data_IF_762356008690
#
_entry.id   IF_762356008690
#
_cell.length_a   1.000
_cell.length_b   1.000
_cell.length_c   1.000
_cell.angle_alpha   90.00
_cell.angle_beta   90.00
_cell.angle_gamma   90.00
#
_symmetry.space_group_name_H-M   'P 1'
#
loop_
_entity.id
_entity.type
_entity.pdbx_description
1 polymer ?
#
# COMPACT_ATOMS: atom_id res chain seq x y z
N UNK A 1 -17.67 -6.96 7.92
CA UNK A 1 -16.51 -6.74 7.64
C UNK A 1 -15.55 -7.39 7.64
N UNK A 2 -15.65 -9.17 8.37
CA UNK A 2 -14.46 -9.82 8.27
C UNK A 2 -14.29 -10.73 7.01
N UNK A 3 -14.76 -10.32 5.62
CA UNK A 3 -13.92 -10.81 4.49
C UNK A 3 -13.18 -9.63 3.97
N UNK A 4 -13.56 -8.60 3.97
CA UNK A 4 -12.82 -7.11 3.63
C UNK A 4 -11.43 -7.17 3.89
N UNK A 5 -11.19 -8.11 5.81
CA UNK A 5 -9.80 -7.61 6.43
C UNK A 5 -9.09 -9.10 5.95
N UNK A 6 -9.71 -10.25 5.54
CA UNK A 6 -9.10 -11.56 5.32
C UNK A 6 -8.84 -10.87 3.19
N UNK A 7 -9.20 -10.57 2.65
CA UNK A 7 -8.73 -10.19 1.45
C UNK A 7 -7.67 -9.21 1.43
N UNK A 8 -7.84 -8.25 2.16
CA UNK A 8 -6.32 -7.71 2.13
C UNK A 8 -5.32 -8.32 2.86
N UNK A 9 -5.40 -8.70 4.01
CA UNK A 9 -4.01 -9.65 4.23
C UNK A 9 -3.54 -10.56 3.23
N UNK A 10 -4.41 -11.26 1.77
CA UNK A 10 -4.03 -12.16 1.38
C UNK A 10 -3.31 -11.14 0.36
N UNK A 11 -3.54 -9.89 -0.40
CA UNK A 11 -3.41 -9.18 -0.96
C UNK A 11 -2.00 -8.59 -0.96
N UNK A 12 -1.56 -8.54 0.34
CA UNK A 12 -0.35 -7.63 0.81
C UNK A 12 0.63 -8.59 0.78
N UNK A 13 0.30 -9.83 1.38
CA UNK A 13 1.33 -10.59 0.97
C UNK A 13 1.68 -11.71 -0.60
N UNK A 14 0.90 -11.26 -1.50
CA UNK A 14 1.28 -11.44 -2.95
C UNK A 14 2.20 -10.21 -3.28
N UNK A 15 1.87 -9.52 -2.70
CA UNK A 15 2.00 -8.07 -3.33
C UNK A 15 3.74 -7.86 -2.35
N UNK A 16 3.81 -8.26 -1.40
CA UNK A 16 5.13 -8.53 -0.78
C UNK A 16 5.61 -9.64 -1.45
N UNK A 17 5.55 -10.76 -1.72
CA UNK A 17 6.46 -11.62 -2.40
C UNK A 17 6.89 -11.10 -3.95
N UNK A 18 5.90 -10.46 -4.62
CA UNK A 18 6.06 -9.96 -6.09
C UNK A 18 7.25 -8.48 -5.87
N UNK A 19 7.52 -7.96 -4.67
CA UNK A 19 8.67 -7.58 -4.50
C UNK A 19 9.79 -7.58 -3.69
N UNK A 20 9.83 -9.11 -3.60
CA UNK A 20 10.61 -9.66 -2.82
C UNK A 20 11.52 -10.53 -3.91
N UNK A 21 10.69 -10.98 -4.81
CA UNK A 21 10.98 -11.80 -6.21
C UNK A 21 11.59 -11.05 -7.49
N UNK A 22 10.97 -9.89 -7.78
CA UNK A 22 11.19 -8.65 -8.17
C UNK A 22 10.69 -9.85 -9.63
N UNK A 23 10.54 -8.94 -10.94
CA UNK A 23 10.33 -9.53 -12.14
C UNK A 23 11.57 -9.71 -13.44
N UNK A 24 11.16 -9.74 -14.28
CA UNK A 24 12.36 -10.20 -15.42
C UNK A 24 12.95 -8.51 -15.62
N UNK A 25 12.12 -7.74 -15.37
CA UNK A 25 12.12 -5.95 -15.78
C UNK A 25 12.38 -5.53 -14.57
N UNK A 26 12.59 -5.62 -13.44
CA UNK A 26 12.37 -5.28 -12.44
C UNK A 26 13.32 -6.26 -10.78
N UNK A 27 14.33 -5.35 -10.75
CA UNK A 27 15.10 -6.21 -9.63
C UNK A 27 14.30 -6.05 -8.36
N UNK A 28 14.50 -7.04 -7.03
CA UNK A 28 13.72 -7.54 -6.10
C UNK A 28 14.10 -6.03 -5.42
N UNK A 29 12.98 -5.74 -4.48
CA UNK A 29 13.38 -4.97 -3.41
C UNK A 29 13.97 -5.23 -2.30
N UNK A 30 14.70 -4.50 -1.57
CA UNK A 30 15.10 -4.41 0.03
C UNK A 30 14.06 -4.69 0.94
N UNK A 31 14.45 -5.26 2.35
CA UNK A 31 13.31 -5.23 3.31
C UNK A 31 12.50 -4.23 3.64
N UNK A 32 13.49 -3.65 3.97
CA UNK A 32 13.44 -1.98 4.37
C UNK A 32 12.24 -1.30 3.28
N UNK A 33 12.81 -1.21 1.70
CA UNK A 33 11.65 -0.64 0.98
C UNK A 33 10.46 -1.67 1.31
N UNK A 34 10.11 -3.16 1.27
CA UNK A 34 9.22 -3.81 0.51
C UNK A 34 8.23 -3.34 2.07
N UNK A 35 8.60 -3.26 3.12
CA UNK A 35 7.95 -3.26 4.21
C UNK A 35 7.15 -1.54 4.15
N UNK A 36 8.12 -0.68 3.69
CA UNK A 36 7.57 0.44 3.67
C UNK A 36 5.99 0.90 2.43
N UNK A 37 6.69 -0.08 0.90
CA UNK A 37 5.24 -0.47 0.16
C UNK A 37 4.55 -1.04 0.66
N UNK A 38 4.51 -2.24 1.09
CA UNK A 38 3.38 -2.87 1.84
C UNK A 38 2.81 -2.20 2.84
N UNK A 39 3.17 -1.66 4.01
CA UNK A 39 2.40 -0.17 4.71
C UNK A 39 1.80 0.24 4.05
N UNK A 40 2.07 1.30 3.12
CA UNK A 40 1.43 2.34 2.25
C UNK A 40 0.13 1.90 1.71
N UNK A 41 0.29 0.48 1.15
CA UNK A 41 -0.53 0.18 -0.12
C UNK A 41 -1.54 -0.78 1.04
N UNK A 42 -1.30 -0.82 2.11
CA UNK A 42 -2.53 -1.27 3.11
C UNK A 42 -3.30 -0.53 3.36
N UNK A 43 -2.61 0.88 4.05
CA UNK A 43 -3.40 1.85 4.43
C UNK A 43 -4.43 2.73 3.36
N UNK A 44 -3.67 2.47 1.79
CA UNK A 44 -4.42 3.40 1.07
C UNK A 44 -5.79 2.11 0.89
N UNK A 45 -5.37 0.83 1.01
CA UNK A 45 -6.92 0.10 0.86
C UNK A 45 -7.91 0.04 1.76
N UNK A 46 -7.12 0.36 2.93
CA UNK A 46 -8.24 0.66 3.93
C UNK A 46 -8.82 2.43 3.74
N UNK A 47 -7.96 3.26 3.41
CA UNK A 47 -9.18 4.55 2.65
C UNK A 47 -10.09 4.22 1.68
N UNK A 48 -9.16 3.39 0.54
CA UNK A 48 -10.40 2.50 -0.56
C UNK A 48 -11.69 2.50 0.11
N UNK A 49 -11.98 1.54 1.35
CA UNK A 49 -13.11 0.76 1.67
C UNK A 49 -13.68 0.07 0.29
N UNK A 50 -13.03 -0.39 -0.74
CA UNK A 50 -13.54 -1.02 -1.84
C UNK A 50 -14.02 -0.09 -2.66
N UNK A 51 -13.70 0.97 -2.69
CA UNK A 51 -14.03 2.27 -3.46
C UNK A 51 -12.57 1.91 -4.68
N UNK A 52 -13.00 2.01 -6.27
CA UNK A 52 -12.33 1.90 -6.93
C UNK A 52 -10.93 3.30 -7.18
N UNK A 53 -9.54 2.78 -7.09
CA UNK A 53 -8.22 3.65 -6.74
C UNK A 53 -8.86 4.64 -8.06
N UNK A 54 -8.59 5.54 -8.10
CA UNK A 54 -8.27 6.50 -8.83
C UNK A 54 -7.41 8.16 -8.65
N UNK A 55 -7.20 8.52 -9.44
CA UNK A 55 -6.25 9.58 -9.38
C UNK A 55 -6.54 11.05 -8.27
N UNK A 56 -8.14 10.99 -8.10
CA UNK A 56 -8.80 11.86 -7.10
C UNK A 56 -8.44 11.41 -5.76
N UNK A 57 -8.58 10.00 -5.24
CA UNK A 57 -8.52 9.37 -4.02
C UNK A 57 -7.25 9.58 -3.78
N UNK A 58 -6.11 8.92 -4.59
CA UNK A 58 -5.01 8.84 -4.24
C UNK A 58 -4.45 10.13 -3.79
N UNK A 59 -4.90 11.57 -4.27
CA UNK A 59 -4.69 13.00 -3.61
C UNK A 59 -5.32 13.07 -2.51
N UNK A 60 -6.69 12.61 -2.27
CA UNK A 60 -7.63 12.92 -0.83
C UNK A 60 -6.75 11.94 0.24
N UNK A 61 -5.89 10.84 -0.05
CA UNK A 61 -5.01 9.94 0.94
C UNK A 61 -3.82 10.40 1.13
N UNK A 62 -3.22 11.44 0.05
CA UNK A 62 -2.05 12.03 0.75
C UNK A 62 -2.51 12.85 1.48
N UNK A 63 -3.69 13.95 1.12
CA UNK A 63 -4.00 15.04 2.64
C UNK A 63 -4.22 14.10 3.59
N UNK A 64 -5.19 13.07 3.44
CA UNK A 64 -5.86 12.60 5.25
C UNK A 64 -4.14 11.73 5.67
N UNK A 65 -3.10 11.29 5.04
CA UNK A 65 -1.76 11.20 5.48
C UNK A 65 -1.44 12.57 6.44
N UNK A 66 -1.46 13.26 5.64
CA UNK A 66 -0.82 14.83 6.44
C UNK A 66 -1.85 15.21 7.71
N UNK A 67 -2.99 14.83 7.54
CA UNK A 67 -4.35 15.56 8.58
C UNK A 67 -4.14 14.26 9.68
N UNK A 68 -3.45 13.28 9.65
CA UNK A 68 -2.94 12.17 10.77
C UNK A 68 -1.46 12.08 11.15
N UNK A 69 -0.29 13.10 10.68
CA UNK A 69 0.87 14.01 10.96
C UNK A 69 2.26 13.08 10.17
N UNK A 70 1.48 12.50 9.28
CA UNK A 70 2.56 12.22 8.41
C UNK A 70 3.18 13.41 7.99
N UNK A 71 4.48 13.74 7.97
CA UNK A 71 5.26 14.77 7.27
C UNK A 71 6.08 13.90 6.21
N UNK A 72 6.14 14.98 5.23
CA UNK A 72 7.29 14.13 3.83
C UNK A 72 8.41 14.47 4.83
N UNK A 73 9.70 13.26 4.75
CA UNK A 73 10.80 13.45 5.37
C UNK A 73 11.65 14.30 4.56
N UNK A 74 12.33 15.16 4.98
CA UNK A 74 13.58 15.83 4.58
C UNK A 74 14.46 14.92 4.18
#
# INVERSE_FOLDING_TARGET
MVTQTKSTTSLIAAFDDYLKYGTDDEEPKVETSRRAYCWTVERFLQFLQGRQPTPELAKSFVKDLEEQGNAPSS
#
